data_IF_323859107299
#
_entry.id   IF_323859107299
#
_cell.length_a   1.000
_cell.length_b   1.000
_cell.length_c   1.000
_cell.angle_alpha   90.00
_cell.angle_beta   90.00
_cell.angle_gamma   90.00
#
_symmetry.space_group_name_H-M   'P 1'
#
loop_
_entity.id
_entity.type
_entity.pdbx_description
1 polymer ?
#
# COMPACT_ATOMS: atom_id res chain seq x y z
N UNK A 1 10.86 -1.89 -11.91
CA UNK A 1 9.28 -2.19 -12.04
C UNK A 1 8.90 -0.70 -12.52
N UNK A 2 8.03 -0.85 -13.46
CA UNK A 2 6.78 0.60 -13.46
C UNK A 2 5.54 0.64 -12.29
N UNK A 3 5.22 1.68 -12.09
CA UNK A 3 4.14 1.86 -11.18
C UNK A 3 2.73 1.09 -11.80
N UNK A 4 1.86 0.48 -11.27
CA UNK A 4 1.00 0.20 -11.82
C UNK A 4 0.07 1.38 -12.48
N UNK A 5 -0.78 1.18 -13.26
CA UNK A 5 -1.49 2.22 -13.66
C UNK A 5 -3.00 1.67 -13.22
N UNK A 6 -4.23 2.89 -13.41
CA UNK A 6 -5.56 2.75 -12.78
C UNK A 6 -5.32 1.51 -11.63
N UNK A 7 -4.55 1.84 -10.49
CA UNK A 7 -4.83 0.79 -9.48
C UNK A 7 -5.86 1.49 -8.42
N UNK A 8 -6.76 0.51 -8.24
CA UNK A 8 -7.44 1.09 -6.98
C UNK A 8 -7.06 1.32 -5.66
N UNK A 9 -7.96 1.99 -5.05
CA UNK A 9 -7.19 1.98 -3.38
C UNK A 9 -7.88 0.83 -2.94
N UNK A 10 -8.92 0.04 -2.76
CA UNK A 10 -9.34 -1.63 -2.85
C UNK A 10 -8.35 -2.35 -3.64
N UNK A 11 -7.75 -2.49 -4.63
CA UNK A 11 -6.80 -3.17 -5.24
C UNK A 11 -5.46 -3.33 -4.52
N UNK A 12 -5.04 -2.01 -4.13
CA UNK A 12 -3.50 -1.72 -3.50
C UNK A 12 -3.67 -2.03 -2.10
N UNK A 13 -5.05 -2.44 -1.19
CA UNK A 13 -4.76 -2.63 -0.24
C UNK A 13 -5.24 -4.58 -0.17
N UNK A 14 -5.32 -4.90 -1.48
CA UNK A 14 -5.45 -6.25 -1.13
C UNK A 14 -4.45 -6.98 -1.67
N UNK A 15 -3.15 -6.01 -2.25
CA UNK A 15 -1.58 -6.09 -2.50
C UNK A 15 -1.00 -6.23 -1.49
N UNK A 16 -1.03 -5.18 -0.50
CA UNK A 16 -0.38 -4.59 0.78
C UNK A 16 -0.85 -6.33 1.83
N UNK A 17 -1.77 -7.06 1.51
CA UNK A 17 -2.13 -8.01 2.16
C UNK A 17 -1.28 -8.86 1.82
N UNK A 18 -0.09 -8.94 1.32
CA UNK A 18 1.24 -9.76 1.03
C UNK A 18 2.00 -9.42 1.05
N UNK A 19 2.33 -8.15 1.94
CA UNK A 19 3.40 -7.60 2.75
C UNK A 19 2.86 -7.62 4.43
N UNK A 20 1.82 -8.01 4.97
CA UNK A 20 1.12 -8.22 6.30
C UNK A 20 0.45 -7.27 6.72
N UNK A 21 0.02 -6.13 5.64
CA UNK A 21 -1.04 -5.18 5.72
C UNK A 21 -2.75 -5.82 6.10
N UNK A 22 -3.04 -5.87 7.20
CA UNK A 22 -4.36 -5.60 6.85
C UNK A 22 -5.46 -4.73 7.57
N UNK A 23 -6.33 -4.02 6.86
CA UNK A 23 -7.83 -3.29 6.74
C UNK A 23 -8.08 -2.86 8.36
N UNK A 24 -7.63 -2.45 9.24
CA UNK A 24 -8.32 -2.12 10.76
C UNK A 24 -9.20 -0.81 10.74
N UNK A 25 -9.29 -0.16 9.65
CA UNK A 25 -10.59 0.55 9.90
C UNK A 25 -10.83 1.25 8.17
N UNK A 26 -11.81 1.19 8.35
CA UNK A 26 -12.82 2.18 6.99
C UNK A 26 -13.97 2.93 7.55
N UNK A 27 -13.20 4.34 6.82
CA UNK A 27 -14.36 5.34 6.99
C UNK A 27 -14.76 5.58 5.51
N UNK A 28 -15.54 6.28 5.28
CA UNK A 28 -16.44 6.58 3.55
C UNK A 28 -15.05 7.00 2.41
N UNK A 29 -14.19 7.45 3.30
CA UNK A 29 -13.37 7.84 1.59
C UNK A 29 -12.12 7.18 2.37
N UNK A 30 -11.79 6.57 3.33
CA UNK A 30 -10.64 6.16 3.33
C UNK A 30 -10.33 5.01 4.38
N UNK A 31 -9.21 3.59 3.60
CA UNK A 31 -9.08 2.43 4.53
C UNK A 31 -7.81 2.60 5.18
N UNK A 32 -7.80 2.28 6.31
CA UNK A 32 -6.75 2.41 7.52
C UNK A 32 -6.05 0.79 7.11
N UNK A 33 -4.85 0.75 6.87
CA UNK A 33 -4.14 -0.68 7.02
C UNK A 33 -2.89 -0.43 8.45
N UNK A 34 -2.61 -1.98 9.26
CA UNK A 34 -2.01 -1.72 9.74
C UNK A 34 -1.27 -3.19 9.58
N UNK A 35 -0.03 -3.24 9.77
CA UNK A 35 1.14 -4.35 10.27
C UNK A 35 1.50 -4.26 11.53
N UNK A 36 1.59 -5.46 11.93
CA UNK A 36 2.74 -5.70 13.08
C UNK A 36 3.92 -6.00 13.19
N UNK A 37 4.39 -6.21 11.67
CA UNK A 37 6.03 -6.94 11.47
C UNK A 37 6.26 -6.06 10.57
N UNK A 38 7.88 -5.32 10.07
CA UNK A 38 8.36 -5.62 11.10
C UNK A 38 7.77 -5.12 12.94
N UNK A 39 7.79 -3.66 12.87
CA UNK A 39 6.83 -3.33 14.14
C UNK A 39 5.81 -2.26 13.76
N UNK A 40 4.92 -2.26 14.65
CA UNK A 40 3.51 -1.74 14.52
C UNK A 40 3.90 -0.27 13.17
N UNK A 41 3.41 -0.53 12.16
CA UNK A 41 2.70 0.48 11.17
C UNK A 41 1.50 0.68 10.18
N UNK A 42 1.00 1.91 10.08
CA UNK A 42 -0.23 2.27 9.63
C UNK A 42 0.06 2.90 8.70
N UNK A 43 -0.62 2.66 7.20
CA UNK A 43 -1.10 3.62 5.89
C UNK A 43 -2.52 3.78 5.70
N UNK A 44 -2.58 4.90 5.30
CA UNK A 44 -3.80 5.65 4.89
C UNK A 44 -3.89 5.30 3.23
N UNK A 45 -4.79 4.63 2.97
CA UNK A 45 -5.19 4.68 1.28
C UNK A 45 -6.81 5.18 1.10
N UNK A 46 -6.94 6.20 0.13
CA UNK A 46 -8.10 6.71 -0.50
C UNK A 46 -8.83 6.06 -0.93
N UNK A 47 -10.05 5.64 -0.66
CA UNK A 47 -11.03 4.51 -2.05
C UNK A 47 -11.28 5.32 -2.69
N UNK A 48 -10.48 5.27 -3.62
CA UNK A 48 -10.27 6.13 -5.34
C UNK A 48 -10.78 4.66 -6.42
N UNK A 49 -11.13 5.29 -7.22
CA UNK A 49 -11.38 4.05 -8.35
C UNK A 49 -9.96 4.09 -8.94
N UNK A 50 -9.18 4.91 -9.10
CA UNK A 50 -7.91 5.14 -9.72
C UNK A 50 -7.24 6.23 -8.81
N UNK A 51 -5.99 5.97 -7.97
CA UNK A 51 -5.05 6.43 -7.47
C UNK A 51 -4.19 7.12 -8.13
N UNK A 52 -4.25 8.65 -7.69
CA UNK A 52 -2.79 9.68 -8.27
C UNK A 52 -1.80 8.54 -8.04
N UNK A 53 -0.77 8.98 -9.29
CA UNK A 53 0.63 8.35 -9.31
C UNK A 53 1.41 8.73 -8.16
N UNK A 54 0.89 10.28 -7.55
CA UNK A 54 2.10 10.54 -6.25
C UNK A 54 1.53 9.97 -5.33
N UNK A 55 -0.02 10.04 -4.85
CA UNK A 55 -0.65 9.10 -3.65
C UNK A 55 0.32 7.75 -3.60
N UNK A 56 0.14 7.11 -5.00
CA UNK A 56 0.46 5.85 -4.91
C UNK A 56 1.80 5.33 -4.71
N UNK A 57 2.93 6.66 -5.28
CA UNK A 57 4.36 6.80 -5.06
C UNK A 57 4.55 6.92 -3.51
N UNK A 58 4.12 7.79 -2.96
CA UNK A 58 4.14 8.17 -1.70
C UNK A 58 3.47 6.89 -0.56
N UNK A 59 2.63 6.00 -0.52
CA UNK A 59 2.35 5.07 0.14
C UNK A 59 3.93 4.15 -0.17
N UNK A 60 3.62 3.95 -1.33
CA UNK A 60 4.93 2.58 -1.66
C UNK A 60 5.93 3.16 -1.07
N UNK A 61 6.62 4.03 -1.22
CA UNK A 61 7.97 4.55 -0.26
C UNK A 61 7.70 4.35 1.00
N UNK A 62 6.53 5.03 1.68
CA UNK A 62 6.82 4.71 3.33
C UNK A 62 6.10 3.25 3.60
N UNK A 63 5.58 2.75 2.87
CA UNK A 63 5.95 0.81 3.32
C UNK A 63 7.16 0.23 2.79
N UNK A 64 7.79 0.55 1.94
CA UNK A 64 9.47 0.23 1.72
C UNK A 64 10.08 0.67 2.42
N UNK A 65 10.01 1.90 3.28
CA UNK A 65 10.78 2.21 4.09
C UNK A 65 10.52 1.61 5.43
N UNK A 66 9.49 0.81 5.62
CA UNK A 66 9.14 0.50 6.87
C UNK A 66 9.64 -0.72 7.13
N UNK A 67 9.31 -1.53 5.81
CA UNK A 67 9.80 -2.81 5.57
C UNK A 67 11.41 -3.04 5.28
N UNK A 68 12.15 -2.36 5.41
CA UNK A 68 13.26 -2.11 4.73
C UNK A 68 13.59 -2.80 3.35
N UNK A 69 13.11 -2.56 2.87
CA UNK A 69 13.73 -2.84 1.21
C UNK A 69 13.14 -1.65 0.08
N UNK A 70 13.69 -1.46 -1.13
CA UNK A 70 13.81 -0.95 -1.92
C UNK A 70 12.63 -1.15 -2.67
N UNK A 71 12.23 0.09 -3.71
CA UNK A 71 10.68 0.14 -4.09
C UNK A 71 10.28 -1.01 -4.82
N UNK A 72 11.30 -1.14 -5.86
CA UNK A 72 11.52 -2.70 -6.54
C UNK A 72 11.13 -3.57 -6.21
N UNK A 73 11.67 -4.05 -5.23
CA UNK A 73 11.28 -5.57 -4.23
C UNK A 73 10.42 -5.02 -3.40
N UNK A 74 9.78 -4.13 -3.44
CA UNK A 74 8.24 -4.38 -2.83
C UNK A 74 7.41 -4.23 -4.03
N UNK A 75 7.65 -3.57 -5.02
CA UNK A 75 6.53 -4.18 -6.64
C UNK A 75 6.45 -5.69 -6.66
N UNK A 76 7.33 -5.80 -6.13
CA UNK A 76 7.79 -7.59 -6.83
C UNK A 76 7.03 -8.49 -6.03
N UNK A 77 6.82 -8.04 -4.50
CA UNK A 77 5.85 -8.57 -4.19
C UNK A 77 4.79 -8.48 -3.40
N UNK A 78 4.50 -7.19 -4.11
CA UNK A 78 2.99 -6.84 -4.18
C UNK A 78 2.26 -7.23 -5.73
N UNK A 79 3.02 -7.15 -6.54
CA UNK A 79 2.68 -7.13 -8.25
C UNK A 79 2.95 -8.64 -8.94
N UNK A 80 4.51 -8.97 -8.18
CA UNK A 80 4.58 -9.98 -9.01
C UNK A 80 4.64 -11.04 -9.08
#
# INVERSE_FOLDING_TARGET
MKLPRDLSGAQLAKALARVGYKTTRQTGSHLRLTTASPSEHHVTIPVHDSLRVGTLAAILADVAAHQEIDRDELLERLFG
#
